data_IF_739898505725
#
_entry.id   IF_739898505725
#
_cell.length_a   1.000
_cell.length_b   1.000
_cell.length_c   1.000
_cell.angle_alpha   90.00
_cell.angle_beta   90.00
_cell.angle_gamma   90.00
#
_symmetry.space_group_name_H-M   'P 1'
#
loop_
_entity.id
_entity.type
_entity.pdbx_description
1 polymer ?
#
# COMPACT_ATOMS: atom_id res chain seq x y z
N UNK A 1 -29.12 -65.42 1.37
CA UNK A 1 -29.01 -63.31 1.90
C UNK A 1 -28.44 -62.78 1.28
N UNK A 2 -28.93 -61.73 0.10
CA UNK A 2 -28.74 -60.90 -0.59
C UNK A 2 -28.01 -59.27 -0.11
N UNK A 3 -27.07 -59.01 -0.19
CA UNK A 3 -26.37 -57.09 0.25
C UNK A 3 -27.79 -56.51 0.56
N UNK A 4 -28.70 -56.62 -0.35
CA UNK A 4 -29.47 -55.51 0.06
C UNK A 4 -30.76 -55.56 1.28
N UNK A 5 -30.79 -56.73 1.74
CA UNK A 5 -31.30 -56.69 3.74
C UNK A 5 -30.57 -56.22 4.31
N UNK A 6 -29.41 -55.95 4.49
CA UNK A 6 -28.75 -55.76 5.51
C UNK A 6 -28.58 -53.91 5.73
N UNK A 7 -28.58 -53.54 4.78
CA UNK A 7 -29.13 -51.58 4.09
C UNK A 7 -30.12 -51.20 4.72
N UNK A 8 -31.24 -52.20 4.74
CA UNK A 8 -32.81 -51.72 4.83
C UNK A 8 -33.03 -51.93 7.13
N UNK A 9 -31.77 -52.62 7.22
CA UNK A 9 -32.24 -53.17 8.56
C UNK A 9 -30.87 -51.17 9.55
N UNK A 10 -30.55 -50.96 8.53
CA UNK A 10 -29.73 -49.95 9.12
C UNK A 10 -30.58 -48.60 8.89
N UNK A 11 -31.45 -48.30 8.30
CA UNK A 11 -32.38 -47.14 8.42
C UNK A 11 -33.43 -46.92 9.06
N UNK A 12 -34.02 -48.51 9.47
CA UNK A 12 -35.07 -48.31 10.60
C UNK A 12 -34.67 -48.04 11.58
N UNK A 13 -33.52 -48.06 12.08
CA UNK A 13 -33.27 -47.71 13.39
C UNK A 13 -32.99 -46.33 13.77
N UNK A 14 -33.03 -45.69 12.51
CA UNK A 14 -32.39 -44.28 12.51
C UNK A 14 -33.63 -42.90 12.77
N UNK A 15 -35.23 -43.83 12.65
CA UNK A 15 -36.17 -42.90 12.47
C UNK A 15 -37.19 -43.12 13.87
N UNK A 16 -36.73 -43.38 14.56
CA UNK A 16 -37.13 -43.66 16.37
C UNK A 16 -36.93 -42.77 17.53
N UNK A 17 -36.06 -41.82 16.82
CA UNK A 17 -35.07 -40.74 18.20
C UNK A 17 -35.22 -39.69 17.80
N UNK A 18 -36.40 -38.87 17.27
CA UNK A 18 -36.81 -37.23 17.02
C UNK A 18 -38.04 -37.37 17.23
N UNK A 19 -39.05 -37.76 18.03
CA UNK A 19 -40.00 -37.01 18.65
C UNK A 19 -39.74 -37.05 20.15
N UNK A 20 -40.37 -36.17 20.82
CA UNK A 20 -40.21 -35.45 22.33
C UNK A 20 -38.71 -35.82 23.07
N UNK A 21 -38.16 -34.11 23.49
CA UNK A 21 -38.23 -33.34 24.79
C UNK A 21 -38.29 -32.11 24.16
N UNK A 22 -39.22 -31.54 24.63
CA UNK A 22 -39.37 -30.33 25.20
C UNK A 22 -38.33 -29.40 25.46
N UNK A 23 -38.44 -28.17 25.06
CA UNK A 23 -37.25 -26.81 25.32
C UNK A 23 -36.87 -26.66 26.61
N UNK A 24 -36.08 -26.54 26.43
CA UNK A 24 -35.39 -25.44 27.26
C UNK A 24 -33.73 -24.84 26.27
N UNK A 25 -34.16 -23.83 25.44
CA UNK A 25 -32.36 -23.38 25.12
C UNK A 25 -31.68 -23.11 26.46
N UNK A 26 -30.91 -23.72 26.11
CA UNK A 26 -29.55 -22.98 26.90
C UNK A 26 -29.11 -21.45 26.50
N UNK A 27 -29.52 -20.24 27.01
CA UNK A 27 -28.66 -18.98 26.62
C UNK A 27 -27.52 -18.84 26.85
N UNK A 28 -27.42 -19.39 25.74
CA UNK A 28 -26.05 -18.97 25.47
C UNK A 28 -25.84 -17.28 25.82
N UNK A 29 -25.17 -17.10 26.83
CA UNK A 29 -24.75 -15.62 27.00
C UNK A 29 -23.89 -15.19 26.11
N UNK A 30 -24.50 -13.89 24.98
CA UNK A 30 -23.55 -13.65 24.36
C UNK A 30 -22.31 -12.84 24.37
N UNK A 31 -21.36 -13.57 24.67
CA UNK A 31 -19.84 -13.16 24.99
C UNK A 31 -19.82 -11.60 24.62
N UNK A 32 -19.23 -10.78 25.70
CA UNK A 32 -19.58 -9.30 25.89
C UNK A 32 -18.97 -8.59 24.89
N UNK A 33 -19.57 -7.43 24.58
CA UNK A 33 -19.68 -7.01 23.05
C UNK A 33 -18.17 -6.92 22.81
N UNK A 34 -16.94 -6.45 23.35
CA UNK A 34 -15.67 -6.84 23.82
C UNK A 34 -15.18 -7.75 22.44
N UNK A 35 -15.38 -9.05 22.84
CA UNK A 35 -15.43 -10.17 22.84
C UNK A 35 -15.42 -10.33 21.14
N UNK A 36 -16.80 -10.29 20.53
CA UNK A 36 -17.32 -10.74 19.23
C UNK A 36 -16.50 -9.17 19.03
N UNK A 37 -16.04 -8.33 18.94
CA UNK A 37 -15.37 -7.33 18.04
C UNK A 37 -14.26 -7.43 18.09
N UNK A 38 -13.58 -7.87 19.50
CA UNK A 38 -11.89 -8.35 18.70
C UNK A 38 -11.68 -9.81 17.72
N UNK A 39 -12.33 -10.59 17.79
CA UNK A 39 -12.38 -11.55 17.05
C UNK A 39 -13.08 -11.38 15.85
N UNK A 40 -13.96 -10.65 15.46
CA UNK A 40 -14.18 -10.03 14.09
C UNK A 40 -13.29 -8.73 13.92
N UNK A 41 -12.73 -8.26 14.69
CA UNK A 41 -11.48 -7.43 13.92
C UNK A 41 -10.31 -8.12 13.52
N UNK A 42 -10.38 -9.27 14.25
CA UNK A 42 -8.89 -10.42 14.33
C UNK A 42 -9.06 -10.82 12.86
N UNK A 43 -10.60 -11.42 12.57
CA UNK A 43 -11.15 -11.61 11.15
C UNK A 43 -10.92 -11.26 10.08
N UNK A 44 -11.78 -9.68 9.98
CA UNK A 44 -11.37 -8.83 9.02
C UNK A 44 -10.01 -8.14 8.46
N UNK A 45 -9.44 -8.34 9.75
CA UNK A 45 -7.70 -7.88 9.47
C UNK A 45 -6.79 -8.86 8.85
N UNK A 46 -7.29 -10.42 9.18
CA UNK A 46 -6.77 -11.34 8.08
C UNK A 46 -7.59 -11.90 6.93
N UNK A 47 -9.04 -11.74 6.39
CA UNK A 47 -9.58 -11.85 5.09
C UNK A 47 -9.50 -10.93 4.62
N UNK A 48 -9.68 -9.35 5.08
CA UNK A 48 -9.68 -7.69 4.13
C UNK A 48 -8.72 -7.56 3.87
N UNK A 49 -7.36 -8.46 3.73
CA UNK A 49 -6.02 -8.12 3.04
C UNK A 49 -5.67 -9.44 2.16
N UNK A 50 -6.38 -9.84 1.66
CA UNK A 50 -5.90 -10.71 0.12
C UNK A 50 -5.97 -10.11 -0.69
N UNK A 51 -6.23 -8.84 -1.24
CA UNK A 51 -6.48 -8.38 -2.33
C UNK A 51 -5.19 -7.24 -1.78
N UNK A 52 -4.08 -7.24 -3.31
CA UNK A 52 -2.87 -6.31 -3.25
C UNK A 52 -3.32 -5.08 -3.31
N UNK A 53 -2.84 -4.18 -1.94
CA UNK A 53 -2.93 -2.68 -1.55
C UNK A 53 -1.76 -2.31 -2.49
N UNK A 54 -0.85 -2.38 -3.33
CA UNK A 54 -0.15 -1.81 -4.16
C UNK A 54 -0.05 -0.57 -4.73
N UNK A 55 -1.59 -0.28 -5.31
CA UNK A 55 -2.35 0.71 -5.83
C UNK A 55 -2.63 1.91 -5.04
N UNK A 56 -3.41 1.85 -4.00
CA UNK A 56 -3.70 2.81 -2.82
C UNK A 56 -3.50 4.30 -2.88
N UNK A 57 -2.30 4.27 -3.10
CA UNK A 57 -1.18 5.49 -2.72
C UNK A 57 -1.52 6.72 -4.14
N UNK A 58 -2.51 6.52 -5.13
CA UNK A 58 -2.33 7.29 -5.87
C UNK A 58 -3.30 6.86 -7.50
N UNK A 59 -4.17 6.29 -7.24
CA UNK A 59 -5.72 5.99 -7.78
C UNK A 59 -6.24 7.13 -6.86
N UNK A 60 -6.94 8.30 -7.26
CA UNK A 60 -8.31 8.84 -6.82
C UNK A 60 -10.07 8.39 -7.23
N UNK A 61 -10.53 7.83 -6.46
CA UNK A 61 -11.31 6.81 -6.84
C UNK A 61 -12.30 7.92 -7.65
N UNK A 62 -13.13 7.57 -9.00
CA UNK A 62 -13.47 8.02 -9.65
C UNK A 62 -15.16 8.48 -8.96
N UNK A 63 -15.81 9.49 -9.42
CA UNK A 63 -17.40 10.10 -9.12
C UNK A 63 -18.02 9.08 -9.78
N UNK A 64 -18.92 8.19 -9.00
CA UNK A 64 -20.31 7.28 -9.59
C UNK A 64 -21.06 7.32 -8.73
N UNK A 65 -22.55 6.92 -9.21
CA UNK A 65 -23.87 6.55 -8.88
C UNK A 65 -24.20 5.06 -9.18
N UNK A 66 -24.44 4.51 -7.82
CA UNK A 66 -24.74 3.38 -7.60
C UNK A 66 -26.61 2.87 -7.72
N UNK A 67 -27.00 1.79 -8.72
CA UNK A 67 -28.41 1.57 -7.94
C UNK A 67 -28.54 -0.05 -8.01
N UNK A 68 -28.80 -0.56 -6.80
CA UNK A 68 -29.16 -2.01 -6.56
C UNK A 68 -28.12 -3.09 -6.36
N UNK A 69 -27.10 -2.22 -5.81
CA UNK A 69 -26.13 -2.82 -4.81
C UNK A 69 -25.25 -1.75 -4.54
N UNK A 70 -23.84 -2.18 -3.77
CA UNK A 70 -22.37 -1.29 -3.37
C UNK A 70 -21.42 -1.78 -4.25
N UNK A 71 -20.58 -0.81 -4.50
CA UNK A 71 -19.02 -0.51 -4.67
C UNK A 71 -17.95 -1.36 -3.52
N UNK A 72 -17.21 -2.32 -3.48
CA UNK A 72 -17.00 -2.94 -2.47
C UNK A 72 -15.00 -1.91 -2.90
N UNK A 73 -14.91 -2.15 -4.02
CA UNK A 73 -13.40 -1.41 -4.47
C UNK A 73 -12.90 -1.04 -6.23
N UNK A 74 -12.34 0.15 -5.91
CA UNK A 74 -11.57 -0.12 -7.62
C UNK A 74 -9.95 -0.30 -7.61
N UNK A 75 -9.93 -0.95 -8.80
CA UNK A 75 -8.07 -1.60 -9.16
C UNK A 75 -8.15 -1.10 -10.72
N UNK A 76 -7.06 -0.34 -10.72
CA UNK A 76 -6.72 0.17 -12.33
C UNK A 76 -5.39 -0.71 -12.28
N UNK A 77 -5.12 -1.15 -13.84
CA UNK A 77 -3.93 -1.52 -14.13
C UNK A 77 -3.57 -0.94 -15.44
N UNK A 78 -2.66 -0.58 -15.38
CA UNK A 78 -1.93 0.49 -16.25
C UNK A 78 -0.95 -0.58 -17.34
N UNK A 79 -0.53 -1.36 -17.04
CA UNK A 79 -0.20 -2.18 -18.58
C UNK A 79 -1.53 -3.07 -19.49
N UNK A 80 -2.39 -3.49 -18.30
CA UNK A 80 -3.56 -3.64 -19.73
C UNK A 80 -4.69 -2.49 -20.25
N UNK A 81 -4.27 -1.58 -19.12
CA UNK A 81 -5.35 -0.13 -19.45
C UNK A 81 -6.32 -0.64 -18.83
N UNK A 82 -6.80 -1.18 -17.81
CA UNK A 82 -8.25 -1.58 -17.02
C UNK A 82 -8.33 -1.22 -15.94
N UNK A 83 -9.84 -0.83 -15.75
CA UNK A 83 -10.36 -0.29 -14.50
C UNK A 83 -11.30 -1.31 -14.23
N UNK A 84 -10.53 -2.51 -12.95
CA UNK A 84 -11.23 -3.35 -12.69
C UNK A 84 -12.38 -2.69 -11.11
N UNK A 85 -13.89 -3.00 -11.31
CA UNK A 85 -14.90 -2.52 -10.05
C UNK A 85 -15.29 -3.74 -9.94
N UNK A 86 -14.83 -3.98 -8.17
CA UNK A 86 -15.87 -5.04 -7.16
C UNK A 86 -17.10 -4.39 -6.99
N UNK A 87 -18.37 -5.36 -7.01
CA UNK A 87 -19.33 -5.05 -6.91
C UNK A 87 -20.17 -6.22 -6.15
N UNK A 88 -20.85 -5.21 -4.81
CA UNK A 88 -22.10 -6.84 -3.92
C UNK A 88 -23.10 -6.26 -4.20
N UNK A 89 -24.08 -7.08 -5.36
CA UNK A 89 -25.04 -6.49 -6.05
C UNK A 89 -26.26 -6.91 -4.83
N UNK A 90 -27.09 -6.29 -4.40
CA UNK A 90 -28.46 -6.54 -3.93
C UNK A 90 -29.49 -6.75 -4.89
N UNK A 91 -29.49 -7.06 -6.24
CA UNK A 91 -30.51 -7.18 -7.20
C UNK A 91 -30.32 -6.54 -8.81
N UNK A 92 -30.93 -6.52 -9.36
CA UNK A 92 -30.74 -5.86 -11.04
C UNK A 92 -29.94 -4.89 -10.63
N UNK A 93 -29.13 -3.90 -10.73
CA UNK A 93 -29.19 -2.47 -10.89
C UNK A 93 -28.34 -2.15 -11.83
N UNK A 94 -27.73 -0.59 -12.12
CA UNK A 94 -26.65 0.16 -12.98
C UNK A 94 -25.86 0.91 -11.98
N UNK A 95 -24.51 0.81 -12.83
CA UNK A 95 -23.71 1.77 -12.01
C UNK A 95 -23.53 2.69 -13.50
N UNK A 96 -23.77 3.63 -12.46
CA UNK A 96 -23.33 5.12 -13.86
C UNK A 96 -21.57 5.57 -12.74
N UNK A 97 -20.86 5.78 -13.72
CA UNK A 97 -19.43 6.08 -13.26
C UNK A 97 -18.96 7.33 -14.18
N UNK A 98 -18.35 8.37 -13.71
CA UNK A 98 -17.57 9.56 -14.58
C UNK A 98 -16.31 9.03 -14.88
N UNK A 99 -15.55 8.83 -15.52
CA UNK A 99 -13.73 8.72 -15.37
C UNK A 99 -13.40 9.70 -16.23
N UNK A 100 -12.30 10.29 -15.64
CA UNK A 100 -11.26 10.89 -16.50
C UNK A 100 -10.90 10.65 -17.44
N UNK A 101 -10.57 11.36 -18.25
CA UNK A 101 -9.75 10.90 -19.51
C UNK A 101 -8.33 10.62 -19.26
N UNK A 102 -7.85 11.51 -18.58
CA UNK A 102 -6.55 11.33 -18.01
C UNK A 102 -6.46 10.22 -16.80
N UNK A 103 -7.43 9.42 -16.36
CA UNK A 103 -7.53 8.35 -15.73
C UNK A 103 -7.53 6.98 -16.61
N UNK A 104 -8.68 6.98 -17.65
CA UNK A 104 -8.38 6.27 -18.43
C UNK A 104 -9.15 6.52 -19.55
N UNK A 105 -8.72 6.65 -20.74
CA UNK A 105 -9.61 6.45 -22.26
C UNK A 105 -9.34 5.44 -23.04
N UNK A 106 -10.43 6.15 -24.30
CA UNK A 106 -9.68 4.86 -25.36
C UNK A 106 -10.02 5.63 -26.89
N UNK A 107 -8.85 5.83 -27.04
CA UNK A 107 -8.92 6.51 -28.48
C UNK A 107 -7.88 5.47 -29.81
N UNK A 108 -8.31 5.72 -30.49
CA UNK A 108 -7.51 5.43 -32.21
C UNK A 108 -6.94 6.51 -32.73
N UNK A 109 -5.67 7.19 -32.67
CA UNK A 109 -4.67 8.03 -32.75
C UNK A 109 -5.60 8.93 -31.76
N UNK A 110 -6.37 10.13 -32.68
CA UNK A 110 -7.13 11.34 -32.11
C UNK A 110 -8.69 11.31 -32.44
N UNK A 111 -9.28 10.19 -32.63
CA UNK A 111 -10.75 9.90 -32.71
C UNK A 111 -11.06 8.97 -31.27
N UNK A 112 -12.15 9.52 -30.64
CA UNK A 112 -12.62 8.95 -29.25
C UNK A 112 -13.19 6.98 -30.07
N UNK A 113 -12.37 6.10 -29.14
CA UNK A 113 -13.26 4.54 -29.41
C UNK A 113 -14.46 4.36 -28.47
N UNK A 114 -14.89 3.45 -28.56
CA UNK A 114 -15.66 3.06 -27.20
C UNK A 114 -14.92 2.12 -26.48
N UNK A 115 -15.23 2.16 -24.94
CA UNK A 115 -14.84 1.35 -23.56
C UNK A 115 -14.71 -0.46 -24.28
N UNK A 116 -14.02 -1.23 -24.00
CA UNK A 116 -14.59 -2.50 -23.61
C UNK A 116 -14.84 -2.41 -22.38
N UNK A 117 -16.04 -3.32 -22.14
CA UNK A 117 -16.97 -3.40 -20.84
C UNK A 117 -17.00 -4.82 -20.55
N UNK A 118 -16.35 -5.33 -19.61
CA UNK A 118 -16.44 -6.79 -19.17
C UNK A 118 -17.31 -6.82 -18.15
N UNK A 119 -18.31 -8.03 -17.99
CA UNK A 119 -18.98 -8.36 -16.76
C UNK A 119 -18.40 -9.79 -16.48
N UNK A 120 -17.95 -10.20 -15.40
CA UNK A 120 -17.87 -11.08 -14.75
C UNK A 120 -16.37 -11.72 -15.86
N UNK A 121 -15.61 -10.84 -16.34
CA UNK A 121 -14.46 -11.38 -17.49
C UNK A 121 -15.65 -11.90 -19.16
N UNK A 122 -16.75 -11.14 -18.74
CA UNK A 122 -17.52 -11.68 -20.37
C UNK A 122 -17.79 -9.98 -21.03
N UNK A 123 -17.65 -9.80 -22.42
CA UNK A 123 -18.07 -8.98 -22.67
C UNK A 123 -19.21 -8.68 -22.60
N UNK A 124 -19.79 -7.12 -22.69
CA UNK A 124 -20.93 -6.55 -22.42
C UNK A 124 -20.83 -5.58 -23.45
N UNK A 125 -21.48 -5.69 -24.35
CA UNK A 125 -21.84 -4.62 -25.62
C UNK A 125 -23.00 -3.53 -25.33
N UNK A 126 -23.56 -3.71 -24.50
CA UNK A 126 -24.83 -2.90 -24.39
C UNK A 126 -24.47 -1.87 -23.12
N UNK A 127 -24.17 -0.80 -23.01
CA UNK A 127 -23.61 0.20 -22.40
C UNK A 127 -23.86 1.42 -22.90
N UNK A 128 -24.23 2.77 -22.01
CA UNK A 128 -24.45 4.08 -22.40
C UNK A 128 -23.23 4.73 -21.79
N UNK A 129 -22.80 5.69 -23.30
CA UNK A 129 -21.27 6.46 -22.53
C UNK A 129 -21.73 7.69 -23.20
N UNK A 130 -21.04 8.53 -22.75
CA UNK A 130 -21.72 10.08 -22.72
C UNK A 130 -19.56 11.00 -22.87
N UNK A 131 -19.12 11.36 -24.02
CA UNK A 131 -18.34 11.66 -24.08
C UNK A 131 -17.82 13.01 -24.05
N UNK A 132 -17.00 13.88 -23.00
CA UNK A 132 -16.89 15.03 -22.80
C UNK A 132 -15.09 15.35 -23.16
N UNK A 133 -14.48 16.65 -23.16
CA UNK A 133 -13.33 17.04 -23.57
C UNK A 133 -12.52 16.34 -22.46
N UNK A 134 -13.18 16.61 -21.31
CA UNK A 134 -12.23 16.40 -19.61
C UNK A 134 -12.59 15.01 -18.97
N UNK A 135 -13.97 14.18 -19.55
CA UNK A 135 -14.42 12.87 -18.89
C UNK A 135 -15.10 12.37 -19.87
N UNK A 136 -15.48 10.97 -19.34
CA UNK A 136 -16.28 9.79 -20.25
C UNK A 136 -16.92 9.58 -18.94
N UNK A 137 -18.08 9.32 -19.25
CA UNK A 137 -19.00 8.68 -18.70
C UNK A 137 -20.11 7.67 -19.40
N UNK A 138 -19.85 6.38 -17.99
CA UNK A 138 -20.56 5.15 -18.87
C UNK A 138 -21.21 4.69 -18.18
N UNK A 139 -22.51 3.93 -18.55
CA UNK A 139 -23.62 2.96 -17.43
C UNK A 139 -24.09 1.72 -17.87
N UNK A 140 -23.45 0.69 -16.81
CA UNK A 140 -23.07 -0.07 -17.29
C UNK A 140 -24.45 -1.14 -16.22
N UNK A 141 -25.31 -1.83 -17.43
CA UNK A 141 -26.56 -2.44 -16.04
C UNK A 141 -25.45 -3.81 -15.93
N UNK A 142 -25.89 -4.17 -14.59
CA UNK A 142 -25.43 -5.88 -14.04
C UNK A 142 -26.49 -6.34 -13.41
N UNK A 143 -26.79 -7.97 -13.24
CA UNK A 143 -27.66 -8.81 -12.44
C UNK A 143 -27.05 -9.14 -10.93
N UNK A 144 -27.79 -9.96 -10.32
CA UNK A 144 -27.76 -10.11 -8.80
C UNK A 144 -26.19 -11.31 -8.86
N UNK A 145 -25.74 -11.92 -9.61
CA UNK A 145 -24.59 -12.67 -9.49
C UNK A 145 -23.15 -12.06 -10.20
N UNK A 146 -23.21 -10.81 -10.55
CA UNK A 146 -22.13 -10.22 -10.75
C UNK A 146 -21.27 -9.55 -9.94
N UNK A 147 -20.05 -9.57 -9.57
CA UNK A 147 -19.21 -9.40 -8.70
C UNK A 147 -18.17 -8.33 -8.86
N UNK A 148 -17.68 -8.25 -10.40
CA UNK A 148 -16.52 -7.66 -11.11
C UNK A 148 -17.35 -7.05 -12.30
N UNK A 149 -16.95 -5.62 -12.40
CA UNK A 149 -17.30 -5.08 -13.90
C UNK A 149 -15.72 -4.42 -14.40
N UNK A 150 -15.07 -4.90 -15.23
CA UNK A 150 -14.15 -4.17 -15.76
C UNK A 150 -14.25 -3.42 -17.03
N UNK A 151 -13.29 -2.21 -17.09
CA UNK A 151 -13.00 -1.09 -18.27
C UNK A 151 -12.27 -0.90 -18.86
N UNK A 152 -12.12 -1.55 -20.06
CA UNK A 152 -10.87 -1.32 -20.34
C UNK A 152 -11.05 -0.27 -21.93
N UNK A 153 -9.54 0.48 -21.88
CA UNK A 153 -9.33 1.83 -22.58
C UNK A 153 -7.91 1.15 -23.33
N UNK A 154 -7.93 2.20 -24.39
CA UNK A 154 -6.28 2.10 -25.04
C UNK A 154 -5.26 2.42 -24.13
N UNK A 155 -5.43 3.75 -23.30
CA UNK A 155 -4.71 4.44 -22.31
C UNK A 155 -4.94 4.56 -20.79
N UNK A 156 -4.33 4.64 -20.18
CA UNK A 156 -4.01 4.41 -18.53
C UNK A 156 -3.24 5.44 -18.15
N UNK A 157 -3.31 6.12 -17.03
CA UNK A 157 -2.38 6.89 -16.79
C UNK A 157 -1.19 6.31 -15.72
N UNK A 158 -0.44 5.87 -16.78
CA UNK A 158 0.80 5.60 -16.81
C UNK A 158 2.12 7.32 -16.42
N UNK A 159 2.82 7.35 -15.57
CA UNK A 159 3.18 8.59 -15.35
C UNK A 159 4.30 8.45 -17.18
N UNK A 160 3.78 9.16 -17.95
CA UNK A 160 4.34 9.57 -18.90
C UNK A 160 5.19 10.75 -18.74
N UNK A 161 7.08 10.78 -18.87
CA UNK A 161 7.07 11.38 -19.32
C UNK A 161 7.21 11.79 -20.88
N UNK A 162 7.15 13.46 -20.81
CA UNK A 162 5.99 13.74 -21.70
C UNK A 162 6.79 13.76 -22.82
N UNK A 163 5.89 13.16 -24.46
CA UNK A 163 6.42 13.12 -25.54
C UNK A 163 7.44 14.05 -25.96
N UNK A 164 8.08 14.30 -27.04
CA UNK A 164 9.08 14.79 -27.55
C UNK A 164 8.42 16.06 -27.94
N UNK A 165 9.05 17.39 -27.68
CA UNK A 165 9.48 18.47 -28.68
C UNK A 165 10.60 19.49 -28.22
N UNK A 166 11.35 19.39 -28.50
CA UNK A 166 12.62 20.09 -28.10
C UNK A 166 13.51 19.05 -27.70
N UNK A 167 13.86 18.17 -28.01
CA UNK A 167 15.29 17.26 -27.28
C UNK A 167 16.38 18.63 -27.14
N UNK A 168 17.40 18.90 -26.19
CA UNK A 168 18.42 18.79 -26.08
C UNK A 168 18.54 19.52 -24.29
N UNK A 169 18.22 20.22 -23.66
CA UNK A 169 18.11 20.82 -22.40
C UNK A 169 17.58 19.75 -21.54
N UNK A 170 16.97 19.02 -21.15
CA UNK A 170 16.07 18.25 -20.34
C UNK A 170 16.71 16.95 -19.78
N UNK A 171 17.18 16.20 -21.04
CA UNK A 171 18.51 15.46 -20.50
C UNK A 171 19.35 15.24 -20.00
N UNK A 172 20.12 16.50 -19.89
CA UNK A 172 20.79 16.82 -19.56
C UNK A 172 20.69 17.66 -17.68
N UNK A 173 19.60 17.56 -17.93
CA UNK A 173 19.11 18.34 -16.24
C UNK A 173 18.95 17.06 -15.57
N UNK A 174 17.98 16.05 -16.05
CA UNK A 174 18.03 14.70 -15.53
C UNK A 174 18.91 13.88 -15.09
N UNK A 175 19.98 14.23 -16.09
CA UNK A 175 21.08 13.12 -15.55
C UNK A 175 22.31 13.70 -14.58
N UNK A 176 21.79 15.21 -14.33
CA UNK A 176 22.61 16.66 -12.99
C UNK A 176 21.22 15.82 -11.73
N UNK A 177 20.32 15.71 -12.37
CA UNK A 177 19.24 15.28 -11.13
C UNK A 177 19.96 14.08 -10.27
N UNK A 178 19.91 13.05 -10.79
CA UNK A 178 20.51 11.30 -10.86
C UNK A 178 21.99 11.37 -10.35
N UNK A 179 22.48 12.42 -10.82
CA UNK A 179 24.14 12.63 -10.39
C UNK A 179 23.84 13.04 -8.43
N UNK A 180 23.68 13.87 -8.34
CA UNK A 180 22.79 14.78 -6.94
C UNK A 180 22.44 14.41 -6.51
N UNK A 181 21.17 13.31 -6.60
CA UNK A 181 21.20 12.11 -5.90
C UNK A 181 21.90 10.78 -5.70
N UNK A 182 22.81 11.35 -6.48
CA UNK A 182 24.03 9.85 -5.66
C UNK A 182 24.88 10.65 -4.74
N UNK A 183 24.87 12.00 -4.28
CA UNK A 183 25.55 12.49 -3.33
C UNK A 183 25.52 12.29 -2.09
N UNK A 184 26.21 12.12 -0.62
CA UNK A 184 25.21 11.65 0.87
C UNK A 184 25.49 13.03 0.96
N UNK A 185 24.17 13.00 1.50
CA UNK A 185 23.52 14.65 2.52
C UNK A 185 24.06 14.09 3.62
N UNK A 186 24.52 15.23 4.30
CA UNK A 186 24.14 14.94 5.82
C UNK A 186 23.06 14.63 6.85
N UNK A 187 23.12 13.95 7.34
CA UNK A 187 21.53 13.97 8.23
C UNK A 187 20.61 15.19 9.14
N UNK A 188 19.33 15.23 8.87
CA UNK A 188 19.11 16.51 9.08
C UNK A 188 19.05 17.69 8.08
N UNK A 189 19.57 17.62 7.07
CA UNK A 189 20.06 18.60 6.23
C UNK A 189 18.99 18.22 4.83
N UNK A 190 18.68 19.04 4.20
CA UNK A 190 18.37 18.80 2.31
C UNK A 190 18.37 19.76 1.63
N UNK A 191 18.59 19.61 -0.02
CA UNK A 191 19.88 20.35 -0.98
C UNK A 191 18.10 20.75 -1.88
N UNK A 192 18.43 22.22 -2.23
CA UNK A 192 17.86 22.42 -3.07
C UNK A 192 18.78 23.07 -4.13
N UNK A 193 17.92 22.19 -5.57
CA UNK A 193 18.59 21.94 -6.76
C UNK A 193 17.67 23.15 -7.62
N UNK A 194 18.60 24.34 -8.18
CA UNK A 194 18.15 25.46 -9.36
C UNK A 194 18.50 25.10 -10.23
N UNK A 195 18.29 25.19 -11.51
CA UNK A 195 18.13 24.61 -12.85
C UNK A 195 17.48 25.90 -13.50
N UNK A 196 18.48 26.42 -14.38
CA UNK A 196 17.90 28.03 -15.12
C UNK A 196 19.31 28.11 -16.12
N UNK A 197 18.72 28.44 -17.10
CA UNK A 197 19.09 29.33 -18.13
C UNK A 197 19.19 31.22 -17.95
N UNK A 198 18.19 31.42 -17.11
CA UNK A 198 17.93 33.21 -16.62
C UNK A 198 18.27 33.44 -15.70
N UNK A 199 17.92 34.58 -15.41
CA UNK A 199 17.85 35.17 -13.76
C UNK A 199 16.77 35.05 -13.09
N UNK A 200 17.15 34.49 -11.92
CA UNK A 200 15.93 34.37 -11.24
C UNK A 200 15.82 34.90 -9.50
N UNK A 201 15.26 34.90 -8.41
CA UNK A 201 15.25 35.53 -7.22
C UNK A 201 14.07 34.83 -6.35
N UNK A 202 14.59 34.43 -5.31
CA UNK A 202 13.87 33.33 -4.47
C UNK A 202 14.77 33.70 -3.14
N UNK A 203 13.21 32.77 -2.05
CA UNK A 203 13.33 33.06 -0.92
C UNK A 203 13.27 31.43 -0.37
N UNK A 204 13.56 31.00 0.60
CA UNK A 204 13.62 29.87 1.12
C UNK A 204 13.56 29.86 2.45
N UNK A 205 12.69 28.87 3.31
CA UNK A 205 12.43 28.99 4.57
C UNK A 205 12.47 27.15 4.99
N UNK A 206 12.74 26.53 6.03
CA UNK A 206 12.51 25.30 6.44
C UNK A 206 12.33 25.69 7.93
N UNK A 207 12.05 24.06 8.61
CA UNK A 207 12.32 24.15 10.28
C UNK A 207 13.50 24.51 10.67
N UNK A 208 14.07 25.25 11.67
CA UNK A 208 15.69 24.86 12.26
C UNK A 208 16.63 25.78 11.29
N UNK A 209 15.55 26.73 9.93
CA UNK A 209 16.63 27.41 9.27
C UNK A 209 15.91 28.26 8.90
N UNK A 210 16.98 29.32 9.17
CA UNK A 210 16.31 31.23 9.18
C UNK A 210 16.43 31.61 7.49
N UNK A 211 14.77 32.18 7.44
CA UNK A 211 14.91 32.87 5.86
C UNK A 211 16.09 33.28 5.28
N UNK A 212 16.28 32.57 4.05
CA UNK A 212 17.30 33.19 3.31
C UNK A 212 16.85 33.79 1.75
N UNK A 213 16.91 34.58 1.33
CA UNK A 213 16.98 35.01 -0.08
C UNK A 213 18.34 35.11 -1.01
N UNK A 214 17.83 34.72 -2.13
CA UNK A 214 19.17 34.68 -2.84
C UNK A 214 18.98 34.55 -4.44
N UNK A 215 19.34 35.25 -5.40
CA UNK A 215 19.48 35.22 -6.52
C UNK A 215 20.17 34.97 -7.43
N UNK A 216 20.20 34.78 -8.57
CA UNK A 216 21.00 33.78 -9.73
C UNK A 216 20.92 33.96 -10.98
N UNK A 217 21.09 33.93 -11.88
CA UNK A 217 21.45 33.65 -13.43
C UNK A 217 21.46 32.06 -13.77
N UNK A 218 22.02 31.07 -13.34
CA UNK A 218 22.48 30.09 -13.49
C UNK A 218 22.20 28.96 -12.34
N UNK A 219 21.93 27.51 -12.36
CA UNK A 219 22.00 26.22 -12.02
C UNK A 219 23.05 27.32 -10.43
N UNK A 220 22.03 26.50 -9.88
CA UNK A 220 22.80 26.82 -8.08
C UNK A 220 21.99 25.73 -7.47
N UNK A 221 23.09 25.12 -6.30
CA UNK A 221 22.64 24.29 -5.22
C UNK A 221 22.82 25.13 -3.66
N UNK A 222 21.47 24.72 -3.05
CA UNK A 222 21.78 25.42 -1.66
C UNK A 222 21.69 24.28 -0.38
N UNK A 223 22.28 23.92 0.38
CA UNK A 223 21.85 23.00 1.28
C UNK A 223 21.15 23.78 2.77
N UNK A 224 20.50 23.23 3.34
CA UNK A 224 19.53 23.65 3.99
C UNK A 224 19.29 22.90 5.56
N UNK A 225 19.24 23.75 6.81
CA UNK A 225 18.98 22.37 7.05
C UNK A 225 17.07 22.18 7.43
N UNK A 226 16.67 20.68 7.62
CA UNK A 226 15.39 20.52 7.59
C UNK A 226 15.11 19.07 8.50
N UNK A 227 15.34 19.18 9.94
CA UNK A 227 15.67 18.78 11.08
C UNK A 227 13.99 17.92 11.36
N UNK A 228 13.76 16.34 11.27
CA UNK A 228 12.40 16.23 12.05
C UNK A 228 12.47 15.89 13.48
N UNK A 229 11.83 16.07 14.23
CA UNK A 229 11.85 15.87 15.37
C UNK A 229 10.76 14.68 15.47
N UNK A 230 10.89 13.40 16.82
CA UNK A 230 9.93 12.77 17.33
C UNK A 230 8.51 13.18 17.32
N UNK A 231 8.41 14.29 17.39
CA UNK A 231 7.15 15.14 18.08
C UNK A 231 6.99 16.18 17.11
N UNK A 232 7.14 16.85 16.35
CA UNK A 232 7.30 17.73 14.91
C UNK A 232 7.96 17.37 13.79
N UNK A 233 6.98 17.60 12.71
CA UNK A 233 7.35 17.41 11.40
C UNK A 233 8.42 18.53 10.97
N UNK A 234 9.63 17.87 10.22
CA UNK A 234 10.14 19.12 10.00
C UNK A 234 9.65 19.90 8.64
N UNK A 235 9.37 20.81 7.86
CA UNK A 235 8.51 21.54 6.50
C UNK A 235 9.64 22.84 6.55
N UNK A 236 9.22 22.62 4.87
CA UNK A 236 10.20 23.67 4.20
C UNK A 236 9.09 24.04 2.72
N UNK A 237 9.39 25.67 2.41
CA UNK A 237 8.52 26.11 1.84
C UNK A 237 10.30 27.59 0.88
N UNK A 238 9.84 27.17 -0.06
CA UNK A 238 10.30 27.82 -1.16
C UNK A 238 9.76 28.86 -2.65
N UNK A 239 10.27 29.97 -2.49
CA UNK A 239 9.14 30.59 -3.12
C UNK A 239 10.31 31.45 -4.64
N UNK A 240 10.25 31.15 -5.98
CA UNK A 240 11.61 31.86 -6.76
C UNK A 240 10.92 32.37 -7.93
N UNK A 241 10.95 33.43 -8.44
CA UNK A 241 10.72 33.90 -9.38
C UNK A 241 11.66 34.18 -10.97
N UNK A 242 11.10 34.00 -11.70
CA UNK A 242 11.86 34.55 -12.86
C UNK A 242 12.04 36.06 -13.25
N UNK A 243 12.76 36.40 -13.64
CA UNK A 243 13.32 37.95 -13.60
C UNK A 243 13.28 38.54 -14.84
N UNK A 244 13.26 37.83 -15.76
CA UNK A 244 13.14 37.75 -17.46
C UNK A 244 11.86 37.67 -18.28
N UNK A 245 11.75 37.62 -19.19
CA UNK A 245 10.41 37.11 -19.95
C UNK A 245 10.71 36.06 -20.96
N UNK A 246 11.89 35.57 -21.24
CA UNK A 246 12.78 34.34 -21.73
C UNK A 246 13.30 33.44 -20.80
N UNK A 247 13.59 32.03 -21.20
CA UNK A 247 14.20 30.90 -20.76
C UNK A 247 13.45 30.16 -19.25
N UNK A 248 13.52 29.20 -18.64
CA UNK A 248 12.98 28.29 -18.01
C UNK A 248 13.94 28.55 -16.66
N UNK A 249 13.24 27.68 -15.40
CA UNK A 249 13.59 28.22 -14.00
C UNK A 249 12.45 26.68 -13.28
N UNK A 250 13.43 25.70 -13.03
CA UNK A 250 13.23 24.75 -12.37
C UNK A 250 13.99 24.52 -11.41
N UNK A 251 13.04 23.92 -9.90
CA UNK A 251 13.47 23.51 -8.95
C UNK A 251 13.43 22.21 -8.41
N UNK A 252 14.22 21.25 -7.81
CA UNK A 252 14.13 20.45 -6.81
C UNK A 252 14.69 20.26 -5.72
N UNK A 253 13.55 19.84 -5.11
CA UNK A 253 14.21 19.73 -3.58
C UNK A 253 14.44 18.34 -3.23
N UNK A 254 15.40 17.76 -2.38
CA UNK A 254 16.18 16.67 -2.71
C UNK A 254 16.46 16.01 -1.16
N UNK A 255 16.23 15.13 -0.76
CA UNK A 255 16.74 14.90 0.96
C UNK A 255 16.92 13.15 1.13
N UNK A 256 17.46 13.13 1.39
CA UNK A 256 17.83 11.43 1.66
C UNK A 256 17.77 10.81 0.11
N UNK A 257 18.22 11.13 -0.65
CA UNK A 257 18.28 10.50 -2.08
C UNK A 257 16.87 10.62 -3.21
N UNK A 258 16.12 11.26 -1.93
CA UNK A 258 14.64 11.05 -2.62
C UNK A 258 14.02 12.74 -2.74
N UNK A 259 13.64 12.75 -4.03
CA UNK A 259 12.76 14.38 -5.31
C UNK A 259 11.46 14.21 -3.71
N UNK A 260 11.80 15.86 -2.95
CA UNK A 260 11.01 15.73 -2.03
C UNK A 260 9.56 16.37 -2.51
N UNK A 261 10.02 17.45 -3.22
CA UNK A 261 8.87 18.65 -4.63
C UNK A 261 9.85 18.74 -5.30
N UNK A 262 9.19 19.45 -6.79
CA UNK A 262 9.56 19.93 -7.58
C UNK A 262 8.88 20.57 -9.13
N UNK A 263 9.28 21.79 -9.10
CA UNK A 263 8.51 22.42 -9.99
C UNK A 263 9.04 23.31 -11.28
N UNK A 264 8.84 24.02 -12.08
CA UNK A 264 9.53 24.46 -13.62
C UNK A 264 8.36 25.39 -14.04
N UNK A 265 8.87 26.63 -14.80
CA UNK A 265 8.16 27.49 -15.04
C UNK A 265 8.69 27.96 -16.63
N UNK A 266 7.94 28.42 -17.62
CA UNK A 266 8.59 28.99 -18.78
C UNK A 266 7.67 30.43 -19.23
N UNK A 267 7.07 30.34 -18.20
CA UNK A 267 6.22 31.72 -18.46
C UNK A 267 6.83 33.23 -17.85
N UNK A 268 6.28 33.94 -18.73
CA UNK A 268 7.18 35.05 -18.69
C UNK A 268 7.21 35.96 -16.93
N UNK A 269 8.24 35.73 -16.66
CA UNK A 269 8.37 36.46 -14.82
C UNK A 269 7.96 35.25 -14.31
N UNK A 270 7.57 34.05 -14.54
CA UNK A 270 7.01 33.27 -13.92
C UNK A 270 7.33 32.83 -12.43
N UNK A 271 6.31 32.48 -11.80
CA UNK A 271 6.76 32.12 -10.17
C UNK A 271 6.77 30.74 -9.91
N UNK A 272 7.24 30.09 -9.45
CA UNK A 272 7.12 28.64 -8.88
C UNK A 272 7.19 28.99 -7.34
N UNK A 273 6.68 27.96 -6.58
CA UNK A 273 6.33 27.81 -5.29
C UNK A 273 6.70 26.15 -5.07
N UNK A 274 7.42 25.48 -4.17
CA UNK A 274 7.26 24.51 -3.88
C UNK A 274 7.27 24.12 -2.22
N UNK A 275 6.57 23.36 -1.54
CA UNK A 275 6.42 23.28 -0.06
C UNK A 275 6.24 22.12 0.10
N UNK A 276 6.99 21.54 1.20
CA UNK A 276 6.95 20.24 1.92
C UNK A 276 7.16 19.64 2.99
N UNK A 277 7.38 18.39 3.65
CA UNK A 277 7.60 17.91 4.75
C UNK A 277 9.24 17.59 4.67
N UNK A 278 9.77 17.33 5.53
CA UNK A 278 11.45 17.08 5.52
C UNK A 278 10.80 15.92 5.78
N UNK A 279 11.68 14.59 4.84
CA UNK A 279 11.62 13.24 5.37
C UNK A 279 12.13 12.84 6.57
N UNK A 280 11.52 12.39 7.65
CA UNK A 280 11.50 11.88 8.94
C UNK A 280 12.41 10.83 8.64
N UNK A 281 13.91 11.41 9.35
CA UNK A 281 15.08 10.25 9.80
C UNK A 281 15.04 8.19 9.69
N UNK A 282 13.49 8.65 10.03
CA UNK A 282 12.67 7.49 9.66
C UNK A 282 11.72 7.24 7.87
N UNK A 283 13.05 6.90 7.32
CA UNK A 283 12.13 6.53 5.80
C UNK A 283 12.00 7.17 4.35
N UNK A 284 13.14 7.22 3.83
CA UNK A 284 12.96 6.49 2.44
C UNK A 284 14.47 7.17 1.68
N UNK A 285 15.41 6.83 2.39
CA UNK A 285 16.52 6.21 1.45
C UNK A 285 16.57 5.23 0.89
N UNK A 286 17.25 4.83 -0.18
CA UNK A 286 17.38 3.90 -0.56
C UNK A 286 18.91 2.74 0.16
N UNK A 287 17.82 1.87 1.67
CA UNK A 287 18.74 1.78 2.37
C UNK A 287 18.10 1.11 3.84
N UNK A 288 17.07 0.04 3.58
CA UNK A 288 17.30 -0.43 5.51
C UNK A 288 15.64 0.00 6.27
N UNK A 289 14.42 -0.28 5.52
CA UNK A 289 13.17 0.12 6.36
C UNK A 289 13.51 0.14 7.67
N UNK A 290 12.97 1.13 8.32
CA UNK A 290 12.83 0.69 10.09
C UNK A 290 11.92 -0.52 10.78
N UNK A 291 12.08 -1.03 11.94
CA UNK A 291 11.41 -2.16 12.00
C UNK A 291 11.06 -2.02 13.46
N UNK A 292 10.15 -0.51 13.25
CA UNK A 292 8.84 -0.03 14.07
C UNK A 292 8.42 -0.80 15.36
N UNK A 293 7.44 -2.06 14.66
CA UNK A 293 7.24 -2.83 15.51
C UNK A 293 7.52 -2.91 16.90
N UNK A 294 9.53 -4.00 16.27
CA UNK A 294 10.06 -4.68 16.94
C UNK A 294 11.25 -3.56 17.97
N UNK A 295 11.15 -2.26 17.43
CA UNK A 295 11.92 -1.21 18.16
C UNK A 295 11.41 -0.90 19.14
N UNK A 296 9.71 -0.79 19.27
CA UNK A 296 8.54 0.32 20.23
C UNK A 296 8.52 -1.31 21.23
N UNK A 297 8.78 -2.69 21.01
CA UNK A 297 8.46 -3.54 21.69
C UNK A 297 9.52 -3.40 22.70
N UNK A 298 11.12 -3.56 22.15
CA UNK A 298 12.41 -4.23 23.09
C UNK A 298 12.97 -2.82 23.66
N UNK A 299 12.37 -1.54 22.70
CA UNK A 299 12.69 -0.23 23.55
C UNK A 299 14.27 0.66 22.74
N UNK A 300 14.69 -0.07 21.63
CA UNK A 300 16.07 0.23 20.85
C UNK A 300 15.96 -0.20 19.64
N UNK A 301 16.29 0.52 18.63
CA UNK A 301 16.61 0.05 17.71
C UNK A 301 18.23 -1.06 17.96
N UNK A 302 19.04 -0.93 18.75
CA UNK A 302 20.15 -1.79 18.80
C UNK A 302 19.49 -2.82 19.82
N UNK A 303 18.65 -3.31 20.04
CA UNK A 303 18.00 -4.36 20.68
C UNK A 303 18.67 -5.50 20.04
N UNK A 304 19.33 -6.66 20.58
CA UNK A 304 19.46 -7.76 19.43
C UNK A 304 18.46 -8.36 18.73
N UNK A 305 17.18 -8.55 19.19
CA UNK A 305 15.72 -8.83 18.54
C UNK A 305 15.92 -7.95 17.24
N UNK A 306 15.86 -6.80 17.36
CA UNK A 306 15.83 -6.01 16.04
C UNK A 306 16.99 -6.02 15.17
N UNK A 307 18.07 -6.27 15.86
CA UNK A 307 18.96 -6.30 15.04
C UNK A 307 19.47 -7.88 14.11
N UNK A 308 18.90 -8.89 15.01
CA UNK A 308 18.74 -9.90 14.43
C UNK A 308 17.55 -9.65 12.98
N UNK A 309 16.46 -8.96 13.15
CA UNK A 309 16.21 -8.52 12.15
C UNK A 309 16.52 -8.44 10.99
N UNK A 310 17.30 -7.06 11.40
CA UNK A 310 18.12 -6.13 10.29
C UNK A 310 19.08 -7.46 9.32
N UNK A 311 19.72 -7.66 10.22
CA UNK A 311 20.71 -8.61 9.59
C UNK A 311 20.33 -9.59 8.47
N UNK A 312 18.85 -10.51 9.19
CA UNK A 312 18.43 -11.41 8.03
C UNK A 312 18.15 -11.10 6.98
N UNK A 313 17.23 -9.58 7.02
CA UNK A 313 17.00 -8.76 5.95
C UNK A 313 17.79 -8.73 4.72
N UNK A 314 18.76 -7.58 5.82
CA UNK A 314 20.05 -7.09 4.87
C UNK A 314 21.16 -8.24 4.31
N UNK A 315 21.72 -9.38 4.81
CA UNK A 315 22.55 -10.26 4.94
C UNK A 315 22.01 -11.02 3.93
N UNK A 316 20.90 -11.45 4.44
CA UNK A 316 20.14 -12.51 3.58
C UNK A 316 18.71 -12.64 2.45
N UNK A 317 17.98 -12.04 2.96
CA UNK A 317 16.52 -11.68 2.04
C UNK A 317 17.34 -10.48 1.03
N UNK A 318 17.53 -9.53 0.93
CA UNK A 318 17.92 -8.53 0.27
C UNK A 318 18.77 -9.21 -0.86
N UNK A 319 19.82 -10.12 -1.00
CA UNK A 319 20.60 -10.64 -1.35
C UNK A 319 20.39 -11.30 -2.34
N UNK A 320 18.39 -11.70 -2.58
CA UNK A 320 17.80 -12.77 -3.79
C UNK A 320 16.75 -11.79 -4.24
N UNK A 321 16.78 -11.88 -5.27
CA UNK A 321 15.09 -11.26 -5.98
C UNK A 321 14.34 -11.87 -5.54
N UNK A 322 14.09 -13.26 -5.06
CA UNK A 322 12.67 -13.85 -4.71
C UNK A 322 12.24 -13.06 -3.44
N UNK A 323 13.73 -12.36 -2.61
CA UNK A 323 13.67 -12.01 -1.04
C UNK A 323 13.84 -10.61 -1.01
N UNK A 324 14.13 -9.82 -2.20
CA UNK A 324 13.70 -8.03 -2.18
C UNK A 324 12.28 -8.36 -2.78
N UNK A 325 11.45 -8.80 -3.44
CA UNK A 325 10.45 -9.02 -4.27
C UNK A 325 9.66 -9.03 -3.15
N UNK A 326 9.71 -10.03 -1.73
CA UNK A 326 8.88 -9.88 -0.78
C UNK A 326 9.47 -9.23 -0.07
N UNK A 327 9.94 -8.42 0.58
CA UNK A 327 10.63 -7.50 1.37
C UNK A 327 10.14 -6.22 1.20
N UNK A 328 9.68 -6.34 -0.70
CA UNK A 328 9.24 -5.00 -1.16
C UNK A 328 7.56 -4.90 -0.87
N UNK A 329 6.73 -6.02 -1.38
CA UNK A 329 5.57 -6.14 -0.87
C UNK A 329 4.96 -5.97 0.48
N UNK A 330 6.41 -6.84 1.40
CA UNK A 330 5.67 -6.73 3.08
C UNK A 330 5.93 -5.27 3.47
N UNK A 331 7.35 -4.57 3.26
CA UNK A 331 7.18 -3.42 3.71
C UNK A 331 6.02 -2.25 3.42
N UNK A 332 5.50 -2.24 1.88
CA UNK A 332 4.46 -1.54 1.82
C UNK A 332 3.11 -1.89 2.58
N UNK A 333 3.04 -3.05 3.07
CA UNK A 333 2.30 -3.70 4.11
C UNK A 333 2.29 -2.90 6.02
N UNK A 334 3.26 -3.14 5.50
CA UNK A 334 4.32 -3.28 7.15
C UNK A 334 3.78 -1.66 7.77
N UNK A 335 4.56 -0.94 6.73
CA UNK A 335 4.66 0.56 7.02
C UNK A 335 3.21 1.10 7.21
N UNK A 336 2.02 0.79 6.64
CA UNK A 336 0.57 1.33 6.57
C UNK A 336 0.27 1.32 8.31
N UNK A 337 0.45 0.25 8.83
CA UNK A 337 -0.23 -0.07 10.08
C UNK A 337 1.34 -0.17 11.49
N UNK A 338 2.27 -0.06 11.15
CA UNK A 338 3.11 -0.16 11.84
C UNK A 338 3.35 1.15 12.85
N UNK A 339 3.72 2.21 12.57
CA UNK A 339 3.52 3.14 13.24
C UNK A 339 2.67 3.65 14.18
N UNK A 340 1.39 3.40 13.57
CA UNK A 340 0.54 3.74 14.41
C UNK A 340 0.09 2.19 15.58
N UNK A 341 0.72 1.43 15.20
CA UNK A 341 0.77 0.03 16.71
C UNK A 341 2.27 0.59 17.41
N UNK A 342 3.45 0.94 16.79
CA UNK A 342 4.17 1.78 17.74
C UNK A 342 4.29 2.61 19.03
N UNK A 343 2.80 3.68 18.37
CA UNK A 343 2.79 4.51 18.97
C UNK A 343 1.74 3.83 20.38
N UNK A 344 0.79 3.05 20.06
CA UNK A 344 0.17 2.40 21.07
C UNK A 344 1.03 1.71 21.96
N UNK A 345 2.02 0.90 21.42
CA UNK A 345 3.11 0.79 22.35
C UNK A 345 3.48 1.32 23.36
N UNK A 346 3.83 2.96 22.67
CA UNK A 346 4.68 3.36 23.74
C UNK A 346 3.55 4.41 24.85
N UNK A 347 2.25 4.19 24.58
CA UNK A 347 0.72 4.51 25.53
C UNK A 347 0.90 3.81 26.18
N UNK A 348 0.81 2.43 26.07
CA UNK A 348 0.52 0.99 27.33
C UNK A 348 1.08 0.63 27.30
N UNK A 349 2.02 0.42 28.29
CA UNK A 349 2.97 -0.72 28.46
C UNK A 349 2.40 -2.22 28.66
N UNK A 350 1.40 -2.71 29.11
CA UNK A 350 0.09 -3.43 28.90
C UNK A 350 0.02 -4.45 27.50
N UNK A 351 -0.19 -2.87 26.57
CA UNK A 351 -0.63 -3.54 25.32
C UNK A 351 1.24 -4.19 24.73
N UNK A 352 2.14 -3.36 25.03
CA UNK A 352 3.61 -3.58 24.43
C UNK A 352 4.02 -4.96 24.85
N UNK A 353 3.75 -5.44 25.92
CA UNK A 353 3.89 -6.99 26.80
C UNK A 353 3.10 -7.84 25.98
N UNK A 354 1.53 -7.36 25.72
CA UNK A 354 0.83 -8.22 25.08
C UNK A 354 1.49 -8.36 23.56
N UNK A 355 1.64 -7.86 22.55
CA UNK A 355 2.67 -7.02 21.70
C UNK A 355 3.83 -8.16 21.45
N UNK A 356 5.13 -7.84 22.80
CA UNK A 356 6.18 -8.76 22.77
C UNK A 356 5.83 -10.41 22.97
N UNK A 357 5.15 -10.60 23.88
CA UNK A 357 4.44 -12.13 23.42
C UNK A 357 3.80 -12.55 22.61
N UNK A 358 2.89 -11.57 21.90
CA UNK A 358 2.72 -12.27 20.07
C UNK A 358 3.92 -12.20 19.55
N UNK A 359 4.93 -11.35 19.51
CA UNK A 359 5.60 -11.40 18.02
C UNK A 359 7.16 -11.90 18.91
N UNK A 360 7.04 -12.27 19.83
CA UNK A 360 8.59 -13.62 20.17
C UNK A 360 8.73 -14.63 19.64
N UNK A 361 7.90 -15.23 19.60
CA UNK A 361 7.54 -17.06 19.03
C UNK A 361 7.95 -16.60 17.40
N UNK A 362 7.43 -15.68 16.96
CA UNK A 362 7.70 -15.32 15.24
C UNK A 362 9.37 -14.88 15.52
N UNK A 363 9.92 -14.20 16.04
CA UNK A 363 11.34 -13.80 15.94
C UNK A 363 12.04 -15.05 16.33
N UNK A 364 11.81 -16.03 17.46
CA UNK A 364 12.70 -16.94 17.64
C UNK A 364 12.28 -18.36 16.27
N UNK A 365 11.15 -17.99 15.48
CA UNK A 365 11.30 -19.23 13.98
C UNK A 365 11.60 -18.32 13.29
N UNK A 366 12.19 -17.24 12.83
CA UNK A 366 13.10 -16.57 11.73
C UNK A 366 14.36 -16.57 12.49
N UNK A 367 14.72 -16.90 13.66
CA UNK A 367 16.61 -16.94 14.00
C UNK A 367 17.23 -18.09 13.22
N UNK A 368 16.12 -18.79 13.14
CA UNK A 368 16.34 -20.52 12.31
C UNK A 368 17.73 -20.32 11.38
N UNK A 369 16.83 -19.10 10.58
CA UNK A 369 17.59 -18.42 9.46
C UNK A 369 18.71 -18.21 9.26
N UNK A 370 19.32 -17.97 10.54
CA UNK A 370 20.44 -17.22 10.68
C UNK A 370 21.50 -18.35 10.77
N UNK A 371 20.87 -20.00 11.14
CA UNK A 371 22.06 -21.05 11.08
C UNK A 371 21.97 -21.68 9.88
N UNK A 372 21.44 -21.28 9.11
CA UNK A 372 21.04 -21.95 7.78
C UNK A 372 21.35 -21.20 6.42
N UNK A 373 22.52 -21.99 5.18
CA UNK A 373 22.78 -21.36 4.45
C UNK A 373 21.72 -21.23 3.14
N UNK A 374 21.38 -20.13 2.38
CA UNK A 374 20.45 -19.73 1.65
C UNK A 374 21.02 -19.00 0.42
N UNK A 375 21.83 -19.88 -0.58
CA UNK A 375 22.83 -19.43 -1.21
C UNK A 375 22.16 -19.75 -2.42
N UNK A 376 21.15 -19.80 -2.91
CA UNK A 376 20.43 -20.42 -3.99
C UNK A 376 19.20 -19.68 -3.70
N UNK A 377 18.01 -19.07 -4.68
CA UNK A 377 16.48 -18.51 -4.89
C UNK A 377 15.76 -19.71 -4.08
N UNK A 378 15.89 -20.98 -4.83
CA UNK A 378 15.09 -22.22 -4.06
C UNK A 378 15.38 -22.17 -2.98
N UNK A 379 16.19 -21.86 -2.16
CA UNK A 379 16.84 -22.40 -0.21
C UNK A 379 15.81 -20.77 0.23
N UNK A 380 16.00 -20.12 -0.18
CA UNK A 380 15.49 -18.46 0.23
C UNK A 380 13.62 -18.86 -0.02
N UNK A 381 13.41 -19.34 -0.84
CA UNK A 381 12.01 -19.64 -1.36
C UNK A 381 11.56 -21.08 -0.42
N UNK A 382 12.15 -21.74 -0.54
CA UNK A 382 11.89 -23.19 0.16
C UNK A 382 11.78 -22.88 1.86
N UNK A 383 12.81 -22.34 2.47
CA UNK A 383 13.09 -22.14 3.82
C UNK A 383 11.80 -20.46 3.95
N UNK A 384 11.40 -19.64 3.75
CA UNK A 384 10.45 -18.73 3.68
C UNK A 384 9.32 -18.91 3.92
N UNK A 385 8.76 -19.76 2.42
CA UNK A 385 7.62 -20.47 2.70
C UNK A 385 7.09 -21.91 4.03
N UNK A 386 8.17 -22.39 4.23
CA UNK A 386 8.61 -23.20 5.78
C UNK A 386 7.92 -22.52 6.96
N UNK A 387 8.55 -21.43 7.07
CA UNK A 387 8.77 -20.71 8.05
C UNK A 387 7.22 -19.74 8.36
N UNK A 388 6.48 -19.46 7.09
CA UNK A 388 4.86 -19.02 6.87
C UNK A 388 3.94 -20.28 7.22
N UNK A 389 4.26 -21.21 7.11
CA UNK A 389 3.60 -22.28 7.50
C UNK A 389 3.60 -22.26 8.49
N UNK A 390 5.19 -22.43 9.42
CA UNK A 390 5.06 -22.63 10.66
C UNK A 390 4.63 -21.64 12.18
N UNK A 391 4.50 -20.24 11.68
CA UNK A 391 4.05 -19.69 12.31
C UNK A 391 2.34 -19.51 11.63
N UNK A 392 1.90 -20.08 10.75
CA UNK A 392 0.54 -20.65 10.52
C UNK A 392 0.17 -21.02 11.68
N UNK A 393 0.90 -22.32 11.48
CA UNK A 393 0.88 -23.68 12.55
C UNK A 393 0.58 -23.32 13.94
N UNK A 394 1.87 -22.09 14.20
CA UNK A 394 1.64 -22.00 15.89
C UNK A 394 0.60 -20.80 15.93
N UNK A 395 0.11 -19.58 15.31
CA UNK A 395 -0.44 -18.46 15.64
C UNK A 395 -2.13 -19.22 15.41
N UNK A 396 -2.49 -20.21 14.76
CA UNK A 396 -3.80 -20.94 14.62
C UNK A 396 -4.14 -21.79 15.02
N UNK A 397 -3.17 -22.93 14.77
CA UNK A 397 -3.57 -24.26 14.78
C UNK A 397 -3.46 -25.01 16.04
N UNK A 398 -2.33 -24.20 16.74
CA UNK A 398 -1.76 -24.88 17.81
C UNK A 398 -2.63 -24.27 19.23
N UNK A 399 -3.50 -23.01 19.56
CA UNK A 399 -4.34 -22.05 19.66
C UNK A 399 -5.78 -23.22 19.26
N UNK A 400 -6.05 -23.45 18.09
CA UNK A 400 -7.51 -24.24 17.64
C UNK A 400 -7.50 -25.53 18.66
N UNK A 401 -6.75 -26.16 18.40
CA UNK A 401 -6.22 -27.89 18.94
C UNK A 401 -6.31 -27.29 20.59
N UNK A 402 -5.88 -26.44 21.10
CA UNK A 402 -5.87 -26.46 22.47
C UNK A 402 -7.54 -26.13 23.13
N UNK A 403 -8.26 -25.21 21.95
CA UNK A 403 -9.95 -25.20 22.17
C UNK A 403 -10.49 -26.09 22.09
N UNK A 404 -10.44 -27.02 20.87
CA UNK A 404 -11.34 -28.01 21.01
C UNK A 404 -10.85 -29.67 21.61
N UNK A 405 -9.67 -29.38 21.87
CA UNK A 405 -9.47 -30.59 23.38
C UNK A 405 -10.24 -30.02 24.85
N UNK A 406 -10.03 -28.77 25.22
CA UNK A 406 -9.98 -27.99 26.08
C UNK A 406 -11.85 -28.50 26.12
N UNK A 407 -12.51 -27.99 25.18
CA UNK A 407 -14.38 -28.16 24.93
C UNK A 407 -14.20 -29.63 25.19
N UNK A 408 -13.84 -30.70 24.87
CA UNK A 408 -13.82 -31.90 24.57
C UNK A 408 -13.78 -32.41 25.71
N UNK A 409 -12.94 -31.43 26.89
CA UNK A 409 -13.03 -32.50 27.98
C UNK A 409 -13.95 -31.73 29.17
N UNK A 410 -14.20 -30.85 28.99
CA UNK A 410 -15.36 -30.02 29.54
C UNK A 410 -16.77 -30.06 29.20
N UNK A 411 -17.06 -31.08 28.42
CA UNK A 411 -18.46 -31.91 27.52
C UNK A 411 -17.79 -33.28 28.24
N UNK A 412 -17.25 -33.99 28.67
CA UNK A 412 -17.12 -35.27 29.23
C UNK A 412 -16.90 -34.88 31.01
N UNK A 413 -17.04 -33.70 31.80
CA UNK A 413 -16.89 -34.10 32.65
C UNK A 413 -18.96 -33.63 33.00
#
# INVERSE_FOLDING_TARGET
MNHTDLVLRIISNVRGFYEDRVYLTPVIQPPSVNVRVIVIMLFLVMVGTFTSTAFAQQFKEPDYEMHGGEVLGFALDPETATLTILIDPQGKGELHITLPRNLIDAKDGSEDEDFIVLINGLEYYFFDETITSSDRTVTIPFGRFNSEISIMGTQVFSRELTPAATVQPQQQIENKIISELGTEIPDGKAKLLIFSDTKWSGALQASGFDYTEVTGQRDKSIIFGCETSIIREGVFGARFQKMTDEGYLRIVAIQNQKIMDQSSTEERMGEIIINGNCVSGFGSGSGGGACLIATATFGSELAPQVQQLRELRDNKLLQTNSGSAFMSGFNQFYYLFSPTIADWERESPIFKEAVKLTITPLLTSLSILNYVDMDSESEVLGYGISLILLNIGMYFAAPALLITRLNKRFKGL
#
